data_IF_610687637964
#
_entry.id   IF_610687637964
#
_cell.length_a   1.000
_cell.length_b   1.000
_cell.length_c   1.000
_cell.angle_alpha   90.00
_cell.angle_beta   90.00
_cell.angle_gamma   90.00
#
_symmetry.space_group_name_H-M   'P 1'
#
loop_
_entity.id
_entity.type
_entity.pdbx_description
1 polymer ?
#
# COMPACT_ATOMS: atom_id res chain seq x y z
N UNK A 1 -4.66 -21.93 -20.04
CA UNK A 1 -6.12 -21.63 -19.09
C UNK A 1 -6.50 -22.24 -17.98
N UNK A 2 -5.37 -21.51 -16.71
CA UNK A 2 -5.60 -22.33 -15.42
C UNK A 2 -6.56 -21.97 -14.75
N UNK A 3 -7.45 -22.40 -14.48
CA UNK A 3 -8.41 -22.14 -13.03
C UNK A 3 -8.09 -21.35 -11.72
N UNK A 4 -8.18 -20.58 -11.23
CA UNK A 4 -8.12 -19.90 -9.80
C UNK A 4 -8.36 -21.37 -9.02
N UNK A 5 -7.83 -22.08 -8.47
CA UNK A 5 -8.17 -22.72 -7.48
C UNK A 5 -9.47 -22.41 -6.53
N UNK A 6 -10.66 -22.89 -6.24
CA UNK A 6 -11.38 -22.18 -5.01
C UNK A 6 -10.65 -22.24 -3.49
N UNK A 7 -10.86 -21.09 -3.50
CA UNK A 7 -10.01 -20.77 -1.75
C UNK A 7 -10.51 -21.51 -0.88
N UNK A 8 -9.32 -22.35 -0.07
CA UNK A 8 -10.35 -23.18 1.19
C UNK A 8 -11.24 -22.10 2.04
N UNK A 9 -12.04 -22.81 1.97
CA UNK A 9 -13.10 -22.12 2.84
C UNK A 9 -12.38 -21.96 4.16
N UNK A 10 -13.30 -20.41 4.43
CA UNK A 10 -12.34 -19.54 5.97
C UNK A 10 -13.51 -19.17 6.92
N UNK A 11 -13.19 -19.56 7.96
CA UNK A 11 -14.44 -19.03 9.28
C UNK A 11 -13.73 -17.90 9.79
N UNK A 12 -14.71 -16.62 9.13
CA UNK A 12 -14.34 -15.11 9.70
C UNK A 12 -14.84 -15.28 10.75
N UNK A 13 -14.49 -14.89 12.51
CA UNK A 13 -14.18 -14.18 13.50
C UNK A 13 -14.23 -13.23 13.59
N UNK A 14 -14.40 -12.47 14.17
CA UNK A 14 -14.43 -10.72 14.79
C UNK A 14 -12.98 -9.90 15.15
N UNK A 15 -12.26 -11.32 15.56
CA UNK A 15 -10.91 -11.51 15.84
C UNK A 15 -9.73 -11.39 14.58
N UNK A 16 -10.04 -12.12 13.65
CA UNK A 16 -8.89 -12.58 12.58
C UNK A 16 -9.81 -11.76 11.08
N UNK A 17 -10.69 -10.91 11.30
CA UNK A 17 -11.29 -10.27 10.54
C UNK A 17 -10.08 -8.73 10.00
N UNK A 18 -10.22 -8.49 11.78
CA UNK A 18 -9.11 -7.33 11.74
C UNK A 18 -7.66 -7.57 10.69
N UNK A 19 -7.09 -8.81 11.50
CA UNK A 19 -5.74 -9.28 10.78
C UNK A 19 -5.96 -9.12 9.41
N UNK A 20 -6.82 -9.80 9.00
CA UNK A 20 -6.67 -10.19 7.22
C UNK A 20 -6.91 -8.86 6.76
N UNK A 21 -8.04 -7.87 7.17
CA UNK A 21 -7.76 -6.91 6.71
C UNK A 21 -6.30 -5.71 7.15
N UNK A 22 -5.82 -5.80 7.80
CA UNK A 22 -4.38 -5.58 7.85
C UNK A 22 -3.52 -6.11 7.51
N UNK A 23 -3.60 -7.13 7.34
CA UNK A 23 -2.35 -7.99 6.27
C UNK A 23 -2.80 -7.35 4.58
N UNK A 24 -4.07 -7.87 4.49
CA UNK A 24 -4.54 -7.45 2.86
C UNK A 24 -4.04 -5.98 2.33
N UNK A 25 -4.64 -4.81 3.55
CA UNK A 25 -4.09 -3.17 3.40
C UNK A 25 -1.89 -3.40 2.95
N UNK A 26 -1.67 -4.13 3.65
CA UNK A 26 -0.48 -4.24 3.89
C UNK A 26 0.28 -4.67 2.71
N UNK A 27 -0.12 -5.51 2.38
CA UNK A 27 0.18 -6.62 1.20
C UNK A 27 -0.11 -5.57 -0.17
N UNK A 28 -1.50 -4.84 -0.29
CA UNK A 28 -1.63 -4.08 -1.13
C UNK A 28 -1.19 -3.19 -1.20
N UNK A 29 -0.59 -2.55 -0.39
CA UNK A 29 0.85 -1.35 -0.25
C UNK A 29 1.80 -1.30 -0.89
N UNK A 30 2.47 -3.08 -0.17
CA UNK A 30 3.34 -3.49 -1.11
C UNK A 30 3.22 -3.52 -2.17
N UNK A 31 2.37 -4.00 -3.28
CA UNK A 31 2.51 -4.28 -4.23
C UNK A 31 1.85 -3.57 -4.94
N UNK A 32 1.46 -2.46 -4.75
CA UNK A 32 1.12 -1.05 -5.64
C UNK A 32 1.86 0.30 -5.66
N UNK A 33 2.70 0.25 -4.65
CA UNK A 33 3.92 1.52 -4.40
C UNK A 33 5.03 1.05 -5.07
N UNK A 34 5.37 2.57 -5.77
CA UNK A 34 6.73 2.47 -6.53
C UNK A 34 7.35 3.45 -6.50
N UNK A 35 8.45 3.72 -7.19
CA UNK A 35 8.96 4.97 -7.46
C UNK A 35 8.87 5.01 -9.13
N UNK A 36 8.74 6.42 -9.66
CA UNK A 36 8.75 6.26 -11.01
C UNK A 36 10.38 7.04 -11.34
N UNK A 37 10.77 7.36 -12.87
CA UNK A 37 11.52 7.81 -13.25
C UNK A 37 12.24 9.23 -13.19
N UNK A 38 11.11 10.02 -12.71
CA UNK A 38 11.37 11.13 -11.97
C UNK A 38 11.44 11.42 -10.57
N UNK A 39 11.98 10.30 -9.67
CA UNK A 39 12.21 9.91 -8.02
C UNK A 39 11.03 10.47 -7.34
N UNK A 40 9.58 10.53 -7.95
CA UNK A 40 8.42 10.65 -7.44
C UNK A 40 7.89 9.12 -6.68
N UNK A 41 6.71 9.31 -6.01
CA UNK A 41 6.27 8.21 -5.40
C UNK A 41 4.87 8.05 -6.01
N UNK A 42 5.19 6.74 -6.17
CA UNK A 42 3.44 6.51 -7.02
C UNK A 42 2.44 5.80 -6.21
N UNK A 43 1.36 6.17 -6.02
CA UNK A 43 0.40 6.08 -4.89
C UNK A 43 -0.72 5.36 -5.33
N UNK A 44 -1.36 4.29 -5.77
CA UNK A 44 -2.23 4.25 -5.70
C UNK A 44 -3.94 5.02 -5.51
N UNK A 45 -4.57 5.29 -6.25
CA UNK A 45 -5.93 6.28 -6.07
C UNK A 45 -6.97 6.16 -4.63
N UNK A 46 -6.57 4.05 -4.39
CA UNK A 46 -7.20 3.89 -3.13
C UNK A 46 -6.62 3.85 -1.93
N UNK A 47 -5.25 4.32 -2.09
CA UNK A 47 -4.48 4.96 -0.81
C UNK A 47 -5.02 6.28 -0.15
N UNK A 48 -5.28 6.70 -1.40
CA UNK A 48 -5.89 8.37 -1.42
C UNK A 48 -7.14 8.16 -0.50
N UNK A 49 -8.03 7.65 -0.98
CA UNK A 49 -9.51 7.15 -0.23
C UNK A 49 -9.06 6.59 0.82
N UNK A 50 -8.91 5.46 1.09
CA UNK A 50 -8.15 5.13 2.62
C UNK A 50 -7.65 6.41 4.10
N UNK A 51 -6.71 7.21 3.07
CA UNK A 51 -6.45 8.17 3.69
C UNK A 51 -7.41 8.77 4.05
N UNK A 52 -8.64 9.71 3.39
CA UNK A 52 -9.48 10.40 3.27
C UNK A 52 -10.78 9.52 4.52
N UNK A 53 -10.91 8.55 4.49
CA UNK A 53 -11.76 7.85 5.43
C UNK A 53 -11.41 7.13 6.80
N UNK A 54 -10.60 7.27 6.59
CA UNK A 54 -9.65 7.09 7.93
C UNK A 54 -8.99 8.23 8.82
N UNK A 55 -9.25 9.52 8.11
CA UNK A 55 -8.28 10.89 8.27
C UNK A 55 -7.26 10.77 8.50
N UNK A 56 -5.99 9.85 8.29
CA UNK A 56 -4.70 9.91 8.07
C UNK A 56 -4.28 11.62 7.22
N UNK A 57 -3.10 12.02 8.28
CA UNK A 57 -2.56 13.22 7.91
C UNK A 57 -2.05 12.26 7.31
N UNK A 58 -1.05 13.41 6.04
CA UNK A 58 0.22 12.79 4.96
C UNK A 58 1.10 11.81 5.58
N UNK A 59 1.92 12.80 6.86
CA UNK A 59 2.67 12.03 8.29
C UNK A 59 2.08 10.31 8.20
N UNK A 60 0.98 10.05 8.51
CA UNK A 60 0.18 8.78 9.00
C UNK A 60 0.20 8.37 7.90
N UNK A 61 -0.23 8.37 6.68
CA UNK A 61 -0.04 7.92 5.42
C UNK A 61 1.59 7.25 5.03
N UNK A 62 2.15 8.28 4.94
CA UNK A 62 3.52 7.94 4.74
C UNK A 62 4.14 6.78 6.16
N UNK A 63 3.99 6.83 7.07
CA UNK A 63 4.51 6.04 8.35
C UNK A 63 3.65 4.85 7.84
N UNK A 64 2.44 4.51 7.55
CA UNK A 64 1.95 3.33 6.91
C UNK A 64 2.07 2.90 5.60
N UNK A 65 2.82 3.79 4.68
CA UNK A 65 3.64 2.81 3.15
C UNK A 65 5.23 2.39 4.09
N UNK A 66 5.88 3.57 4.71
CA UNK A 66 6.90 2.83 5.37
C UNK A 66 6.55 1.22 6.08
N UNK A 67 5.50 1.10 6.67
CA UNK A 67 5.50 -0.06 7.70
C UNK A 67 5.29 -0.88 6.81
N UNK A 68 4.87 -1.08 5.54
CA UNK A 68 4.32 -2.41 4.50
C UNK A 68 5.40 -2.65 4.02
N UNK A 69 6.07 -1.51 3.47
CA UNK A 69 7.76 -2.30 2.68
C UNK A 69 8.55 -2.67 3.50
N UNK A 70 9.23 -3.43 2.86
CA UNK A 70 10.63 -4.16 3.07
C UNK A 70 11.66 -3.07 3.27
N UNK A 71 12.80 -3.66 4.25
CA UNK A 71 13.81 -2.69 4.42
C UNK A 71 14.53 -2.19 3.29
N UNK A 72 14.53 -2.76 1.92
CA UNK A 72 15.57 -2.31 0.95
C UNK A 72 14.65 -1.56 0.46
N UNK A 73 13.43 -1.39 0.39
CA UNK A 73 12.70 -0.56 -0.76
C UNK A 73 12.39 0.55 0.40
N UNK A 74 11.93 0.37 1.49
CA UNK A 74 12.24 2.05 2.68
C UNK A 74 13.23 3.15 2.31
N UNK A 75 14.38 2.46 2.41
CA UNK A 75 15.96 3.26 1.88
C UNK A 75 15.74 4.05 0.43
N UNK A 76 14.92 3.36 -0.78
CA UNK A 76 14.58 4.06 -2.41
C UNK A 76 14.07 5.26 -1.70
N UNK A 77 12.77 4.80 -1.07
CA UNK A 77 11.78 5.89 -0.82
C UNK A 77 12.07 6.74 0.03
N UNK A 78 13.32 6.46 0.74
CA UNK A 78 13.14 7.74 1.55
C UNK A 78 14.32 8.90 1.15
N UNK A 79 14.86 8.17 -0.10
CA UNK A 79 16.00 9.27 -1.04
C UNK A 79 15.01 10.08 -1.60
N UNK A 80 13.56 9.35 -2.67
CA UNK A 80 12.60 10.59 -2.87
C UNK A 80 12.37 11.69 -2.12
N UNK A 81 12.58 11.46 -0.82
CA UNK A 81 12.15 12.79 0.23
C UNK A 81 12.31 13.96 -0.62
N UNK A 82 11.69 14.98 -0.69
CA UNK A 82 12.79 16.92 -0.67
C UNK A 82 12.93 16.92 0.93
N UNK A 83 14.25 17.22 0.99
CA UNK A 83 14.67 17.35 1.94
C UNK A 83 13.88 19.00 2.36
N UNK A 84 13.96 19.75 2.00
CA UNK A 84 13.24 21.09 2.45
C UNK A 84 11.88 21.15 2.99
N UNK A 85 10.91 20.56 2.40
CA UNK A 85 9.79 19.95 2.59
C UNK A 85 9.46 19.21 3.68
N UNK A 86 10.20 18.07 3.48
CA UNK A 86 10.02 16.33 4.27
C UNK A 86 8.50 15.68 3.69
N UNK A 87 8.17 16.21 2.45
CA UNK A 87 7.61 15.80 1.79
C UNK A 87 7.85 15.29 0.27
N UNK A 88 7.20 13.81 0.39
CA UNK A 88 7.36 13.32 -1.25
C UNK A 88 6.39 14.24 -2.40
N UNK A 89 7.19 14.10 -3.40
CA UNK A 89 6.65 14.16 -4.44
C UNK A 89 5.47 12.96 -4.69
N UNK A 90 4.33 12.79 -5.32
CA UNK A 90 3.43 11.82 -5.42
C UNK A 90 3.11 11.86 -6.59
N UNK A 91 2.93 11.02 -7.53
CA UNK A 91 2.03 10.71 -8.36
C UNK A 91 1.23 9.67 -8.31
N UNK A 92 -0.26 9.89 -7.87
CA UNK A 92 -1.60 9.23 -7.97
C UNK A 92 -1.94 7.84 -9.29
N UNK A 93 -1.45 6.91 -9.17
CA UNK A 93 -1.51 6.21 -10.18
C UNK A 93 -3.00 5.78 -9.92
N UNK A 94 -3.92 4.85 -11.23
CA UNK A 94 -5.47 4.09 -11.16
C UNK A 94 -4.79 2.94 -10.12
N UNK A 95 -6.04 2.24 -9.78
CA UNK A 95 -6.13 1.45 -8.89
C UNK A 95 -6.25 -0.03 -9.77
N UNK A 96 -5.39 -0.79 -9.41
CA UNK A 96 -5.01 -1.97 -9.94
C UNK A 96 -6.28 -3.02 -9.27
N UNK A 97 -7.29 -3.17 -10.26
CA UNK A 97 -7.95 -4.23 -9.89
C UNK A 97 -7.95 -5.44 -10.33
N UNK A 98 -6.57 -6.26 -10.13
CA UNK A 98 -5.92 -7.29 -10.70
C UNK A 98 -4.90 -7.84 -9.06
N UNK A 99 -5.17 -6.92 -8.81
CA UNK A 99 -4.42 -7.07 -7.03
C UNK A 99 -5.09 -8.28 -6.77
N UNK A 100 -4.94 -9.28 -6.46
CA UNK A 100 -5.60 -10.84 -5.53
C UNK A 100 -4.47 -10.64 -4.47
N UNK A 101 -5.12 -10.70 -3.23
CA UNK A 101 -4.34 -11.45 -2.14
C UNK A 101 -4.00 -12.94 -2.45
N UNK A 102 -2.57 -12.99 -2.58
CA UNK A 102 -2.08 -14.39 -3.10
C UNK A 102 -1.61 -14.90 -1.41
N UNK A 103 -2.69 -15.52 -0.75
CA UNK A 103 -2.97 -16.53 0.08
C UNK A 103 -2.17 -17.84 0.58
#
# INVERSE_FOLDING_TARGET
SGNFSDPSVRIYTPKNVKMELECGREEYVRSNVGISKDNKLLLPKLVELYAKDTALCHVGVLDMIRNSLPCEARIKIQQCQNKKHGRFAVDWIAHDFRFGLLL
#
